data_IF_693414959576
#
_entry.id   IF_693414959576
#
_cell.length_a   1.000
_cell.length_b   1.000
_cell.length_c   1.000
_cell.angle_alpha   90.00
_cell.angle_beta   90.00
_cell.angle_gamma   90.00
#
_symmetry.space_group_name_H-M   'P 1'
#
loop_
_entity.id
_entity.type
_entity.pdbx_description
1 polymer ?
#
# COMPACT_ATOMS: atom_id res chain seq x y z
N UNK A 1 -18.35 9.64 30.75
CA UNK A 1 -17.79 9.63 29.49
C UNK A 1 -17.93 7.91 28.92
N UNK A 2 -18.66 7.39 28.25
CA UNK A 2 -18.50 6.53 27.30
C UNK A 2 -17.86 6.44 26.12
N UNK A 3 -16.56 6.00 25.28
CA UNK A 3 -16.10 6.18 24.15
C UNK A 3 -16.11 4.71 23.58
N UNK A 4 -16.62 4.63 22.66
CA UNK A 4 -16.44 3.51 21.43
C UNK A 4 -17.48 1.91 22.79
N UNK A 5 -18.25 2.81 23.12
CA UNK A 5 -18.92 1.48 24.32
C UNK A 5 -18.46 1.60 25.25
N UNK A 6 -16.96 1.92 25.67
CA UNK A 6 -16.65 1.69 26.75
C UNK A 6 -16.04 2.78 27.92
N UNK A 7 -16.83 2.90 29.02
CA UNK A 7 -16.75 3.29 30.49
C UNK A 7 -15.17 3.84 29.71
N UNK A 8 -14.93 5.48 29.98
CA UNK A 8 -13.08 6.43 29.65
C UNK A 8 -13.02 7.08 31.23
N UNK A 9 -12.54 7.00 31.73
CA UNK A 9 -11.53 7.92 32.22
C UNK A 9 -11.88 9.63 31.57
N UNK A 10 -11.87 10.35 32.19
CA UNK A 10 -11.57 11.61 31.82
C UNK A 10 -10.69 12.36 32.98
N UNK A 11 -10.05 13.81 32.60
CA UNK A 11 -8.92 14.73 32.75
C UNK A 11 -10.17 15.74 33.32
N UNK A 12 -9.78 17.00 34.27
CA UNK A 12 -10.61 17.89 34.53
C UNK A 12 -9.09 18.67 34.30
N UNK A 13 -8.78 19.97 33.31
CA UNK A 13 -8.02 20.87 32.96
C UNK A 13 -8.49 21.98 33.37
N UNK A 14 -9.15 21.91 34.76
CA UNK A 14 -9.66 23.76 35.22
C UNK A 14 -10.72 23.85 34.35
N UNK A 15 -10.79 25.20 34.62
CA UNK A 15 -12.32 26.08 34.14
C UNK A 15 -13.46 25.29 32.83
N UNK A 16 -13.75 24.39 34.02
CA UNK A 16 -14.68 23.57 33.50
C UNK A 16 -14.51 23.00 31.76
N UNK A 17 -13.08 23.01 31.27
CA UNK A 17 -12.87 21.92 30.66
C UNK A 17 -12.07 20.47 30.86
N UNK A 18 -12.96 19.62 30.25
CA UNK A 18 -12.49 18.05 30.21
C UNK A 18 -12.29 17.35 29.17
N UNK A 19 -11.11 16.61 29.14
CA UNK A 19 -10.94 15.31 28.39
C UNK A 19 -11.71 13.96 28.54
N UNK A 20 -12.07 13.73 27.54
CA UNK A 20 -12.02 11.88 27.87
C UNK A 20 -11.07 11.31 26.71
N UNK A 21 -10.49 10.03 27.20
CA UNK A 21 -9.53 9.63 26.25
C UNK A 21 -9.90 7.88 26.44
N UNK A 22 -10.05 7.14 25.22
CA UNK A 22 -9.88 5.69 25.32
C UNK A 22 -8.60 4.98 24.45
N UNK A 23 -8.51 3.99 24.34
CA UNK A 23 -7.10 3.74 23.73
C UNK A 23 -7.31 2.24 23.24
N UNK A 24 -7.80 2.70 22.06
CA UNK A 24 -8.19 1.59 20.89
C UNK A 24 -7.69 0.21 21.22
N UNK A 25 -8.14 -0.69 20.79
CA UNK A 25 -7.67 -2.64 21.01
C UNK A 25 -8.39 -3.38 20.14
N UNK A 26 -7.97 -4.36 20.40
CA UNK A 26 -8.38 -5.60 19.23
C UNK A 26 -9.55 -5.76 19.69
N UNK A 27 -10.17 -5.38 20.56
CA UNK A 27 -11.75 -5.42 21.13
C UNK A 27 -12.73 -4.38 20.95
N UNK A 28 -12.30 -3.56 20.38
CA UNK A 28 -13.06 -2.08 19.67
C UNK A 28 -13.63 -2.61 18.25
N UNK A 29 -14.51 -2.26 17.94
CA UNK A 29 -15.40 -1.95 16.71
C UNK A 29 -14.71 -1.31 15.74
N UNK A 30 -14.67 -1.73 14.98
CA UNK A 30 -13.93 -1.03 13.26
C UNK A 30 -15.26 0.11 12.60
N UNK A 31 -14.71 1.26 12.26
CA UNK A 31 -15.69 2.22 11.86
C UNK A 31 -15.53 3.39 12.59
N UNK A 32 -16.57 4.19 12.63
CA UNK A 32 -16.89 5.16 13.49
C UNK A 32 -17.07 5.24 14.95
N UNK A 33 -16.08 6.20 15.44
CA UNK A 33 -15.83 5.71 16.95
C UNK A 33 -17.12 6.49 17.41
N UNK A 34 -18.00 6.41 17.97
CA UNK A 34 -19.12 6.65 18.79
C UNK A 34 -18.50 7.22 20.33
N UNK A 35 -19.03 8.26 20.95
CA UNK A 35 -19.00 8.63 22.52
C UNK A 35 -20.72 9.39 22.93
N UNK A 36 -20.58 8.87 24.38
CA UNK A 36 -21.81 9.64 24.89
C UNK A 36 -21.00 10.43 26.33
N UNK A 37 -21.66 11.77 26.70
CA UNK A 37 -21.47 11.82 27.79
C UNK A 37 -22.35 12.72 28.07
N UNK A 38 -22.75 12.32 29.86
CA UNK A 38 -23.86 12.35 30.49
C UNK A 38 -23.29 13.57 31.30
N UNK A 39 -23.75 14.46 32.13
CA UNK A 39 -22.95 15.44 32.89
C UNK A 39 -24.30 15.86 34.35
N UNK A 40 -24.26 16.24 35.17
CA UNK A 40 -24.85 16.20 36.08
C UNK A 40 -24.38 18.22 36.90
N UNK A 41 -25.58 18.62 37.07
CA UNK A 41 -24.41 19.92 37.55
C UNK A 41 -24.56 20.29 39.56
N UNK A 42 -23.95 21.18 40.16
CA UNK A 42 -23.81 20.76 41.32
C UNK A 42 -25.35 21.20 41.91
N UNK A 43 -26.56 21.26 41.54
CA UNK A 43 -27.39 21.14 41.98
C UNK A 43 -28.38 19.63 41.94
N UNK A 44 -27.93 18.90 41.27
CA UNK A 44 -28.21 17.78 41.13
C UNK A 44 -28.94 17.80 39.22
N UNK A 45 -29.37 18.50 38.65
CA UNK A 45 -30.11 18.45 37.38
C UNK A 45 -29.36 17.86 36.64
N UNK A 46 -29.51 17.38 35.71
CA UNK A 46 -28.89 16.51 34.52
C UNK A 46 -29.30 16.97 33.25
N UNK A 47 -28.19 17.28 32.39
CA UNK A 47 -27.88 18.12 31.17
C UNK A 47 -28.07 16.81 30.18
N UNK A 48 -28.82 17.28 28.73
CA UNK A 48 -28.41 16.45 27.96
C UNK A 48 -27.78 15.69 27.23
N UNK A 49 -28.52 14.21 27.10
CA UNK A 49 -26.68 13.65 26.27
C UNK A 49 -26.20 14.31 25.17
N UNK A 50 -24.96 14.49 25.39
CA UNK A 50 -24.03 14.51 24.13
C UNK A 50 -23.50 13.28 23.67
N UNK A 51 -23.35 13.30 22.57
CA UNK A 51 -23.26 11.91 21.26
C UNK A 51 -23.44 12.37 20.02
N UNK A 52 -22.26 14.20 19.97
CA UNK A 52 -21.89 14.61 18.47
C UNK A 52 -20.96 15.24 18.92
N UNK A 53 -20.31 15.95 18.01
CA UNK A 53 -19.19 16.99 17.94
C UNK A 53 -20.06 18.40 17.30
N UNK A 54 -19.87 19.36 18.34
CA UNK A 54 -20.43 20.69 17.73
C UNK A 54 -19.63 21.43 16.56
N UNK A 55 -18.74 20.85 15.82
CA UNK A 55 -17.82 20.98 14.60
C UNK A 55 -17.71 19.92 13.36
N UNK A 56 -18.85 18.85 13.95
CA UNK A 56 -18.76 17.70 12.89
C UNK A 56 -17.49 16.94 12.54
N UNK A 57 -16.68 17.15 13.36
CA UNK A 57 -15.73 16.05 13.56
C UNK A 57 -16.12 14.98 13.59
N UNK A 58 -15.60 13.34 13.17
CA UNK A 58 -15.89 12.42 13.92
C UNK A 58 -13.86 11.31 13.60
N UNK A 59 -13.98 10.38 14.39
CA UNK A 59 -12.91 9.20 14.12
C UNK A 59 -13.07 8.64 13.54
N UNK A 60 -12.85 7.49 12.97
CA UNK A 60 -12.41 6.26 12.72
C UNK A 60 -11.19 5.34 12.73
N UNK A 61 -11.89 4.22 13.77
CA UNK A 61 -11.03 3.18 14.12
C UNK A 61 -10.93 2.14 12.92
N UNK A 62 -9.59 1.62 12.31
CA UNK A 62 -9.23 0.96 11.55
C UNK A 62 -8.06 0.08 11.70
N UNK A 63 -7.83 -1.19 11.97
CA UNK A 63 -7.22 -1.89 11.96
C UNK A 63 -6.99 -3.13 10.76
N UNK A 64 -7.34 -3.05 9.68
CA UNK A 64 -7.88 -3.87 8.72
C UNK A 64 -6.75 -3.35 7.58
N UNK A 65 -5.52 -4.09 7.40
CA UNK A 65 -4.83 -3.84 6.21
C UNK A 65 -4.99 -3.46 5.32
N UNK A 66 -5.02 -2.90 4.20
CA UNK A 66 -5.33 -2.68 2.48
C UNK A 66 -4.55 -4.31 2.49
N UNK A 67 -5.42 -4.79 0.86
CA UNK A 67 -5.17 -5.84 -0.03
C UNK A 67 -4.83 -5.50 -1.46
N UNK A 68 -3.77 -6.48 -2.05
CA UNK A 68 -3.19 -5.70 -3.36
C UNK A 68 -3.88 -7.01 -3.88
N UNK A 69 -4.10 -6.56 -5.51
CA UNK A 69 -4.75 -7.72 -6.14
C UNK A 69 -4.19 -7.03 -8.02
N UNK A 70 -4.24 -8.43 -9.10
CA UNK A 70 -3.89 -7.78 -9.80
C UNK A 70 -2.88 -7.56 -10.08
N UNK A 71 -2.15 -8.25 -9.40
CA UNK A 71 -0.27 -8.09 -9.50
C UNK A 71 -0.10 -8.56 -10.64
N UNK A 72 0.56 -8.14 -11.48
CA UNK A 72 1.25 -8.87 -12.82
C UNK A 72 2.27 -7.70 -13.08
N UNK A 73 3.58 -8.34 -14.09
CA UNK A 73 4.53 -8.25 -15.10
C UNK A 73 4.41 -8.45 -16.37
N UNK A 74 5.03 -7.64 -17.10
CA UNK A 74 5.12 -7.79 -18.04
C UNK A 74 6.12 -6.54 -19.09
N UNK A 75 6.88 -7.20 -19.80
CA UNK A 75 7.74 -6.08 -20.42
C UNK A 75 7.35 -5.46 -21.93
N UNK A 76 7.74 -4.23 -22.47
CA UNK A 76 7.04 -3.99 -23.78
C UNK A 76 7.75 -4.91 -24.73
N UNK A 77 8.28 -5.70 -24.53
CA UNK A 77 9.24 -6.35 -25.67
C UNK A 77 8.52 -7.23 -26.32
N UNK A 78 7.90 -7.53 -27.91
CA UNK A 78 7.39 -8.33 -28.63
C UNK A 78 7.21 -9.78 -27.69
N UNK A 79 7.70 -10.17 -26.76
CA UNK A 79 7.63 -11.30 -25.92
C UNK A 79 7.25 -10.80 -24.52
N UNK A 80 6.18 -10.85 -24.06
CA UNK A 80 5.98 -10.15 -23.05
C UNK A 80 6.44 -10.70 -21.45
N UNK A 81 6.62 -12.05 -21.56
CA UNK A 81 7.69 -12.86 -20.19
C UNK A 81 8.94 -12.16 -20.68
N UNK A 82 9.67 -11.53 -21.58
CA UNK A 82 10.96 -11.69 -21.52
C UNK A 82 11.61 -9.96 -22.17
N UNK A 83 12.51 -9.84 -21.82
CA UNK A 83 13.07 -8.21 -21.69
C UNK A 83 14.72 -8.17 -21.69
N UNK A 84 14.94 -7.61 -22.90
CA UNK A 84 16.89 -7.24 -23.26
C UNK A 84 16.60 -5.85 -22.52
N UNK A 85 18.39 -5.15 -22.94
CA UNK A 85 18.78 -4.01 -22.72
C UNK A 85 17.79 -3.21 -23.48
N UNK A 86 17.61 -2.12 -22.69
CA UNK A 86 16.50 -1.34 -23.38
C UNK A 86 15.38 -1.22 -23.32
N UNK A 87 15.07 -2.55 -23.20
CA UNK A 87 13.33 -2.88 -22.62
C UNK A 87 12.78 -2.24 -21.22
N UNK A 88 11.38 -2.04 -21.23
CA UNK A 88 11.03 -1.10 -20.38
C UNK A 88 10.04 -2.19 -19.61
N UNK A 89 10.16 -2.52 -18.45
CA UNK A 89 9.35 -3.33 -17.26
C UNK A 89 8.27 -2.89 -17.12
N UNK A 90 7.09 -3.31 -16.60
CA UNK A 90 5.87 -2.60 -15.95
C UNK A 90 5.36 -3.30 -14.39
N UNK A 91 5.16 -3.27 -13.79
CA UNK A 91 4.89 -4.02 -12.79
C UNK A 91 3.40 -3.17 -11.94
N UNK A 92 2.07 -3.67 -12.79
CA UNK A 92 0.56 -3.18 -12.19
C UNK A 92 -0.04 -4.30 -10.77
N UNK A 93 -0.28 -3.26 -10.16
CA UNK A 93 -1.06 -3.81 -9.01
C UNK A 93 -2.53 -2.79 -8.90
N UNK A 94 -3.66 -3.29 -7.91
CA UNK A 94 -4.25 -2.38 -7.45
C UNK A 94 -4.68 -3.11 -6.10
N UNK A 95 -4.66 -1.68 -5.63
CA UNK A 95 -5.13 -1.61 -3.78
C UNK A 95 -6.83 -1.85 -3.66
N UNK A 96 -6.90 -2.28 -2.30
CA UNK A 96 -8.63 -2.64 -1.85
C UNK A 96 -9.02 -0.85 -1.31
N UNK A 97 -8.25 -0.12 -0.83
CA UNK A 97 -8.95 0.79 -0.23
C UNK A 97 -7.45 2.34 -0.59
N UNK A 98 -8.06 3.58 -0.36
CA UNK A 98 -6.69 4.79 0.15
C UNK A 98 -5.84 4.52 0.73
N UNK A 99 -4.59 4.82 -0.15
CA UNK A 99 -3.63 4.70 0.99
C UNK A 99 -2.47 5.69 1.74
N UNK A 100 -1.68 5.35 2.24
CA UNK A 100 -1.14 7.11 3.26
C UNK A 100 0.46 6.90 2.33
N UNK A 101 0.83 5.36 1.93
CA UNK A 101 2.39 5.07 1.32
C UNK A 101 2.52 4.09 0.39
N UNK A 102 2.87 4.00 -0.43
CA UNK A 102 3.06 2.41 -1.12
C UNK A 102 4.71 3.10 -1.46
N UNK A 103 5.43 1.77 -1.40
CA UNK A 103 6.19 1.65 -1.25
C UNK A 103 6.71 0.34 -2.46
N UNK A 104 7.63 0.41 -3.85
CA UNK A 104 7.43 -0.78 -5.13
C UNK A 104 9.37 -0.40 -5.13
N UNK A 105 9.84 -1.55 -4.94
CA UNK A 105 11.24 -1.89 -5.44
C UNK A 105 11.10 -2.62 -7.01
N UNK A 106 11.87 -2.52 -7.66
CA UNK A 106 11.70 -3.50 -8.96
C UNK A 106 13.02 -3.68 -9.23
N UNK A 107 14.19 -5.13 -8.95
CA UNK A 107 15.66 -5.20 -8.61
C UNK A 107 16.02 -4.07 -7.40
N UNK A 108 15.49 -4.18 -6.93
CA UNK A 108 16.25 -3.12 -5.51
C UNK A 108 15.92 -1.82 -5.57
N UNK A 109 15.94 -1.55 -6.68
CA UNK A 109 15.62 0.04 -7.16
C UNK A 109 14.18 0.64 -6.46
N UNK A 110 14.38 1.84 -6.09
CA UNK A 110 13.07 2.63 -5.42
C UNK A 110 12.00 3.44 -6.53
N UNK A 111 11.32 2.83 -6.86
CA UNK A 111 10.10 3.27 -8.13
C UNK A 111 8.86 3.90 -7.39
N UNK A 112 8.88 4.86 -8.42
CA UNK A 112 7.42 5.88 -7.88
C UNK A 112 6.61 5.17 -8.55
N UNK A 113 5.76 4.73 -8.18
CA UNK A 113 4.71 4.34 -9.28
C UNK A 113 3.61 5.29 -9.54
N UNK A 114 2.93 5.13 -10.91
CA UNK A 114 1.74 6.21 -11.55
C UNK A 114 0.98 5.68 -10.87
N UNK A 115 -0.42 6.16 -9.81
CA UNK A 115 -1.52 6.35 -9.33
C UNK A 115 -2.71 6.34 -10.33
N UNK A 116 -3.61 6.08 -10.67
CA UNK A 116 -5.31 6.14 -11.30
C UNK A 116 -6.11 5.55 -10.47
N UNK A 117 -6.28 6.32 -9.54
CA UNK A 117 -7.74 5.83 -8.46
C UNK A 117 -7.18 4.89 -7.54
N UNK A 118 -7.16 3.48 -7.49
CA UNK A 118 -6.87 2.59 -6.57
C UNK A 118 -6.19 1.58 -7.82
N UNK A 119 -5.27 2.03 -8.81
CA UNK A 119 -4.41 1.32 -9.53
C UNK A 119 -3.29 2.44 -10.08
N UNK A 120 -1.84 1.21 -9.84
CA UNK A 120 -0.79 1.51 -9.91
C UNK A 120 -0.17 0.77 -10.85
N UNK A 121 1.07 1.36 -11.77
CA UNK A 121 1.91 1.17 -12.37
C UNK A 121 2.96 1.61 -12.14
N UNK A 122 3.95 0.98 -11.86
CA UNK A 122 5.90 0.75 -11.59
C UNK A 122 6.47 0.26 -13.14
N UNK A 123 7.08 1.56 -13.67
CA UNK A 123 7.72 1.43 -14.66
C UNK A 123 9.56 1.46 -14.42
N UNK A 124 10.23 0.87 -15.16
CA UNK A 124 11.64 0.61 -15.09
C UNK A 124 12.16 0.10 -16.35
N UNK A 125 12.28 0.93 -16.99
CA UNK A 125 13.80 0.75 -18.02
C UNK A 125 15.16 -0.18 -17.77
N UNK A 126 14.97 -1.22 -18.01
CA UNK A 126 16.11 -1.72 -18.24
C UNK A 126 17.51 -1.88 -18.62
N UNK A 127 18.72 -2.01 -18.12
CA UNK A 127 19.86 -1.26 -18.63
C UNK A 127 20.84 -2.31 -18.31
N UNK A 128 22.37 -2.35 -18.85
CA UNK A 128 23.42 -3.10 -18.88
C UNK A 128 24.16 -3.72 -17.31
N UNK A 129 23.83 -3.04 -16.47
CA UNK A 129 24.14 -3.19 -14.58
C UNK A 129 22.95 -4.61 -14.44
N UNK A 130 22.10 -5.08 -14.95
CA UNK A 130 21.53 -5.96 -14.26
C UNK A 130 22.08 -7.71 -14.71
N UNK A 131 21.76 -8.45 -13.98
CA UNK A 131 21.98 -9.79 -14.17
C UNK A 131 21.38 -10.59 -14.99
N UNK A 132 21.58 -11.29 -15.72
CA UNK A 132 20.87 -12.14 -16.28
C UNK A 132 19.59 -12.97 -15.21
N UNK A 133 18.26 -12.48 -15.94
CA UNK A 133 17.21 -13.46 -14.41
C UNK A 133 15.93 -13.10 -14.50
N UNK A 134 15.23 -13.60 -13.49
CA UNK A 134 13.68 -13.56 -13.29
C UNK A 134 14.13 -12.23 -12.72
N UNK A 135 12.91 -11.02 -13.41
CA UNK A 135 12.92 -10.10 -12.61
C UNK A 135 11.77 -9.86 -10.93
N UNK A 136 12.94 -9.49 -9.96
CA UNK A 136 12.09 -9.45 -8.81
C UNK A 136 11.38 -7.77 -8.63
N UNK A 137 10.43 -8.48 -7.78
CA UNK A 137 9.71 -7.06 -7.23
C UNK A 137 9.65 -6.99 -5.60
N UNK A 138 8.72 -6.08 -4.82
CA UNK A 138 8.67 -6.28 -3.88
C UNK A 138 7.76 -4.43 -4.12
N UNK A 139 6.42 -5.03 -3.09
CA UNK A 139 5.35 -3.75 -2.94
C UNK A 139 4.92 -3.89 -1.35
N UNK A 140 5.08 -2.64 -0.93
CA UNK A 140 4.56 -2.35 0.84
C UNK A 140 3.58 -1.31 0.79
N UNK A 141 2.39 -1.51 0.92
CA UNK A 141 1.05 -0.41 1.26
C UNK A 141 0.74 -0.31 2.25
N UNK A 142 0.64 1.36 3.01
CA UNK A 142 0.01 1.28 4.16
C UNK A 142 -1.01 2.24 3.97
N UNK A 143 -2.13 1.87 4.87
CA UNK A 143 -3.38 2.53 4.64
C UNK A 143 -2.93 3.97 5.72
N UNK A 144 -4.45 4.89 5.73
CA UNK A 144 -4.61 6.15 6.24
C UNK A 144 -4.26 5.83 7.32
N UNK A 145 -4.80 4.81 8.42
CA UNK A 145 -4.48 4.36 9.37
C UNK A 145 -3.31 4.05 9.76
N UNK A 146 -2.44 3.81 9.28
CA UNK A 146 -1.14 3.08 9.29
C UNK A 146 -1.08 0.90 9.39
N UNK A 147 -2.01 0.82 8.74
CA UNK A 147 -1.49 -0.64 8.67
C UNK A 147 -0.91 -0.99 7.67
N UNK A 148 -0.07 -2.21 7.22
CA UNK A 148 0.47 -2.52 5.99
C UNK A 148 0.33 -3.67 5.38
N UNK A 149 0.22 -4.13 4.38
CA UNK A 149 -0.16 -4.99 3.69
C UNK A 149 1.09 -6.26 3.81
N UNK A 150 1.94 -5.95 4.71
CA UNK A 150 3.53 -6.38 4.83
C UNK A 150 4.13 -6.56 3.35
N UNK A 151 5.00 -7.32 2.99
CA UNK A 151 5.82 -7.40 2.10
C UNK A 151 5.69 -8.40 1.02
N UNK A 152 4.80 -7.83 -0.63
CA UNK A 152 3.99 -8.97 -1.51
C UNK A 152 5.13 -8.63 -3.02
N UNK A 153 5.90 -10.13 -3.07
CA UNK A 153 6.94 -10.67 -3.86
C UNK A 153 6.51 -11.39 -4.81
N UNK A 154 4.87 -11.70 -4.84
CA UNK A 154 4.64 -12.74 -6.16
C UNK A 154 3.43 -12.08 -6.97
N UNK A 155 3.41 -12.21 -8.36
CA UNK A 155 2.18 -12.06 -9.01
C UNK A 155 0.89 -12.51 -8.88
N UNK A 156 -0.38 -11.88 -8.67
CA UNK A 156 -1.14 -12.63 -9.04
C UNK A 156 -1.56 -13.70 -9.79
N UNK A 157 -1.22 -13.53 -11.05
CA UNK A 157 -2.01 -14.31 -12.18
C UNK A 157 -0.82 -15.78 -12.31
N UNK A 158 0.46 -15.36 -12.34
CA UNK A 158 1.77 -16.00 -12.09
C UNK A 158 2.98 -15.67 -13.33
N UNK A 159 2.67 -14.31 -13.79
CA UNK A 159 3.62 -13.55 -14.39
C UNK A 159 4.84 -13.04 -14.46
N UNK A 160 5.54 -13.05 -14.52
CA UNK A 160 7.13 -13.03 -14.82
C UNK A 160 7.94 -12.61 -16.31
N UNK A 161 8.86 -12.16 -16.04
CA UNK A 161 9.55 -11.19 -16.83
C UNK A 161 10.78 -12.10 -16.77
N UNK A 162 11.58 -12.89 -17.74
CA UNK A 162 13.18 -13.05 -17.99
C UNK A 162 13.76 -11.98 -18.36
N UNK A 163 15.06 -11.48 -17.79
CA UNK A 163 15.86 -10.24 -18.70
C UNK A 163 17.00 -11.13 -19.05
N UNK A 164 17.74 -10.67 -20.18
CA UNK A 164 18.27 -11.20 -21.19
C UNK A 164 19.66 -10.45 -21.28
N UNK A 165 20.41 -9.82 -20.80
CA UNK A 165 21.48 -8.81 -21.38
C UNK A 165 22.86 -9.57 -21.79
N UNK A 166 22.74 -10.59 -22.01
CA UNK A 166 23.55 -10.90 -22.56
C UNK A 166 23.50 -10.76 -24.35
N UNK A 167 24.59 -10.10 -24.94
CA UNK A 167 24.38 -10.47 -26.30
C UNK A 167 25.23 -11.90 -26.91
N UNK A 168 24.41 -12.43 -28.38
CA UNK A 168 24.67 -13.40 -28.90
C UNK A 168 26.48 -12.81 -29.63
N UNK A 169 27.26 -14.18 -29.31
CA UNK A 169 28.75 -14.06 -30.18
C UNK A 169 28.66 -14.95 -31.09
N UNK A 170 29.26 -14.43 -32.46
CA UNK A 170 29.79 -15.00 -33.12
C UNK A 170 30.94 -16.09 -33.12
N UNK A 171 31.15 -17.58 -33.22
CA UNK A 171 32.50 -17.60 -32.53
C UNK A 171 33.78 -18.62 -33.74
N UNK A 172 32.32 -18.97 -35.13
CA UNK A 172 33.09 -19.39 -36.11
C UNK A 172 32.49 -19.19 -37.31
N UNK A 173 32.74 -18.41 -38.56
CA UNK A 173 32.13 -18.03 -39.63
C UNK A 173 33.23 -18.50 -40.59
N UNK A 174 33.27 -19.38 -41.70
CA UNK A 174 33.43 -19.77 -42.94
C UNK A 174 32.63 -18.88 -44.24
N UNK A 175 33.52 -18.65 -45.26
CA UNK A 175 33.55 -18.28 -46.60
C UNK A 175 34.64 -19.14 -47.38
N UNK A 176 33.67 -20.39 -48.27
CA UNK A 176 33.98 -21.23 -49.36
C UNK A 176 33.48 -20.64 -50.67
N UNK A 177 34.33 -20.56 -51.32
CA UNK A 177 34.07 -20.89 -53.02
C UNK A 177 34.10 -22.42 -53.63
N UNK A 178 32.60 -22.37 -54.37
CA UNK A 178 32.69 -23.87 -55.07
C UNK A 178 33.27 -23.70 -56.63
N UNK A 179 33.88 -22.70 -57.06
CA UNK A 179 34.35 -22.58 -58.48
C UNK A 179 35.74 -23.28 -58.79
N UNK A 180 35.44 -24.50 -59.09
CA UNK A 180 36.54 -25.70 -59.72
C UNK A 180 37.45 -25.36 -60.72
#
# INVERSE_FOLDING_TARGET
ILIAGNTSGYIDDGAATYRGFHKMDESDDEGAITFSIEYTDLGGAVGPVANTTTDQTNVRFDRTPPTLTNIRVSSNNTMTDSAGIGDIDSLFFTISEPQRNVSVLIEELNIVPEQNGLEFVAIRELNDEGEDGFINFSIIVEDSAGNSTGEVIETSDGSSVWFDGTRPTLSYITFNSTNA
#
